data_IF_265622602770
#
_entry.id   IF_265622602770
#
_cell.length_a   1.000
_cell.length_b   1.000
_cell.length_c   1.000
_cell.angle_alpha   90.00
_cell.angle_beta   90.00
_cell.angle_gamma   90.00
#
_symmetry.space_group_name_H-M   'P 1'
#
loop_
_entity.id
_entity.type
_entity.pdbx_description
1 polymer ?
#
# COMPACT_ATOMS: atom_id res chain seq x y z
N UNK A 1 -34.27 48.23 12.48
CA UNK A 1 -34.27 46.99 12.92
C UNK A 1 -33.52 45.91 11.36
N UNK A 2 -33.28 46.48 10.39
CA UNK A 2 -32.94 46.39 9.26
C UNK A 2 -31.26 45.84 9.35
N UNK A 3 -30.83 46.73 10.36
CA UNK A 3 -29.13 46.29 10.32
C UNK A 3 -28.74 45.31 11.30
N UNK A 4 -29.87 44.99 12.28
CA UNK A 4 -29.75 43.80 13.12
C UNK A 4 -29.61 42.29 11.92
N UNK A 5 -30.57 42.12 10.93
CA UNK A 5 -30.64 41.48 10.29
C UNK A 5 -29.74 40.77 9.52
N UNK A 6 -29.10 42.49 8.94
CA UNK A 6 -27.40 42.36 8.12
C UNK A 6 -26.48 41.60 9.24
N UNK A 7 -26.61 41.86 9.84
CA UNK A 7 -25.44 41.52 10.92
C UNK A 7 -25.09 40.03 11.65
N UNK A 8 -26.30 39.69 11.46
CA UNK A 8 -27.33 38.25 11.49
C UNK A 8 -26.80 37.27 10.05
N UNK A 9 -26.53 37.94 9.23
CA UNK A 9 -26.84 37.46 7.89
C UNK A 9 -25.36 37.16 7.87
N UNK A 10 -24.51 38.06 7.99
CA UNK A 10 -22.74 38.13 7.68
C UNK A 10 -22.58 37.10 8.58
N UNK A 11 -22.79 36.90 10.31
CA UNK A 11 -22.53 35.98 10.94
C UNK A 11 -21.96 34.71 10.12
N UNK A 12 -23.93 34.11 9.79
CA UNK A 12 -24.18 32.53 9.27
C UNK A 12 -23.00 32.46 7.98
N UNK A 13 -23.03 33.67 7.28
CA UNK A 13 -21.70 33.84 6.28
C UNK A 13 -20.29 33.09 6.25
N UNK A 14 -20.18 33.82 7.35
CA UNK A 14 -18.58 33.64 8.23
C UNK A 14 -18.57 32.24 8.41
N UNK A 15 -19.63 31.24 8.47
CA UNK A 15 -19.10 29.95 9.49
C UNK A 15 -19.76 29.21 8.68
N UNK A 16 -19.72 29.13 7.44
CA UNK A 16 -20.44 28.52 5.94
C UNK A 16 -18.69 27.81 5.60
N UNK A 17 -17.66 28.71 5.91
CA UNK A 17 -16.54 28.43 4.83
C UNK A 17 -15.60 27.55 6.10
N UNK A 18 -16.27 26.13 6.57
CA UNK A 18 -15.21 25.62 7.47
C UNK A 18 -15.07 24.50 6.01
N UNK A 19 -14.57 24.25 5.11
CA UNK A 19 -13.68 23.74 4.19
C UNK A 19 -13.12 22.78 5.32
N UNK A 20 -14.03 21.63 5.48
CA UNK A 20 -13.56 20.16 5.93
C UNK A 20 -12.04 19.73 4.87
N UNK A 21 -11.33 19.77 5.60
CA UNK A 21 -10.17 19.58 4.91
C UNK A 21 -10.48 17.88 5.07
N UNK A 22 -11.13 17.51 3.09
CA UNK A 22 -11.70 15.83 3.60
C UNK A 22 -10.00 15.71 3.21
N UNK A 23 -10.05 14.54 4.06
CA UNK A 23 -8.69 13.52 3.86
C UNK A 23 -8.63 12.65 2.92
N UNK A 24 -7.38 12.75 2.06
CA UNK A 24 -7.56 11.96 0.96
C UNK A 24 -8.18 10.30 1.11
N UNK A 25 -8.98 9.92 0.32
CA UNK A 25 -9.03 8.64 0.54
C UNK A 25 -8.26 6.96 0.11
N UNK A 26 -7.20 7.64 1.32
CA UNK A 26 -6.00 6.83 0.94
C UNK A 26 -5.81 5.45 2.11
N UNK A 27 -5.70 4.61 1.99
CA UNK A 27 -5.65 3.34 2.74
C UNK A 27 -4.19 3.26 2.81
N UNK A 28 -3.49 3.20 3.81
CA UNK A 28 -2.14 2.90 3.52
C UNK A 28 -1.62 1.93 4.20
N UNK A 29 -1.43 0.46 3.16
CA UNK A 29 -1.46 -0.63 3.57
C UNK A 29 0.32 -1.45 3.92
N UNK A 30 1.11 -0.05 3.41
CA UNK A 30 2.55 -0.32 3.48
C UNK A 30 3.32 -0.68 5.15
N UNK A 31 2.58 -0.40 6.12
CA UNK A 31 2.99 -0.51 7.40
C UNK A 31 2.33 -1.94 7.69
N UNK A 32 1.28 -2.63 7.31
CA UNK A 32 0.64 -4.08 7.55
C UNK A 32 1.28 -4.78 6.57
N UNK A 33 1.91 -4.64 6.05
CA UNK A 33 2.76 -5.28 5.02
C UNK A 33 3.85 -5.21 5.85
N UNK A 34 4.42 -4.82 6.22
CA UNK A 34 5.66 -4.48 7.19
C UNK A 34 5.80 -5.61 8.10
N UNK A 35 4.65 -5.33 9.26
CA UNK A 35 4.39 -5.55 10.37
C UNK A 35 4.05 -7.24 9.84
N UNK A 36 3.38 -7.46 8.36
CA UNK A 36 3.01 -8.81 8.43
C UNK A 36 4.50 -9.83 8.04
N UNK A 37 5.35 -9.23 7.09
CA UNK A 37 7.04 -9.72 6.83
C UNK A 37 7.57 -9.78 7.87
N UNK A 38 7.65 -9.07 8.91
CA UNK A 38 8.05 -9.16 10.40
C UNK A 38 7.80 -10.33 11.37
N UNK A 39 6.85 -10.53 11.34
CA UNK A 39 5.73 -11.77 12.00
C UNK A 39 6.25 -13.39 11.37
N UNK A 40 5.86 -13.30 9.52
CA UNK A 40 6.55 -14.18 8.86
C UNK A 40 8.27 -14.42 9.01
N UNK A 41 9.49 -13.31 9.31
CA UNK A 41 10.48 -13.52 9.73
C UNK A 41 11.05 -14.62 10.82
N UNK A 42 10.26 -13.50 11.87
CA UNK A 42 10.27 -13.88 13.08
C UNK A 42 9.89 -15.61 13.39
N UNK A 43 8.73 -15.88 13.16
CA UNK A 43 8.10 -16.75 13.68
C UNK A 43 8.61 -18.07 12.25
N UNK A 44 8.98 -18.57 11.75
CA UNK A 44 9.62 -18.95 10.45
C UNK A 44 9.69 -20.36 11.19
N UNK A 45 10.33 -20.40 12.57
CA UNK A 45 10.47 -21.55 13.14
C UNK A 45 8.88 -22.50 13.51
N UNK A 46 7.98 -21.82 13.90
CA UNK A 46 6.49 -22.19 13.91
C UNK A 46 5.78 -22.75 12.77
N UNK A 47 6.24 -22.20 11.91
CA UNK A 47 5.35 -22.89 10.39
C UNK A 47 6.24 -23.55 9.43
N UNK A 48 7.69 -23.55 9.70
CA UNK A 48 8.59 -24.47 8.81
C UNK A 48 8.28 -25.99 8.84
N UNK A 49 8.05 -26.71 7.76
CA UNK A 49 8.28 -28.07 7.87
C UNK A 49 8.72 -28.63 6.66
N UNK A 50 9.92 -29.77 6.62
CA UNK A 50 10.51 -30.20 5.62
C UNK A 50 9.46 -30.16 4.40
N UNK A 51 8.47 -30.88 4.61
CA UNK A 51 7.54 -31.50 3.58
C UNK A 51 7.15 -30.15 2.60
N UNK A 52 6.81 -28.92 3.11
CA UNK A 52 6.07 -27.86 2.37
C UNK A 52 7.35 -27.13 1.82
N UNK A 53 8.67 -27.30 2.41
CA UNK A 53 10.05 -26.17 2.69
C UNK A 53 9.92 -25.38 1.01
N UNK A 54 10.16 -26.40 0.31
CA UNK A 54 9.97 -26.13 -1.08
C UNK A 54 9.12 -25.58 -1.90
N UNK A 55 7.60 -25.80 -1.71
CA UNK A 55 6.62 -24.66 -1.98
C UNK A 55 6.97 -23.25 -1.67
N UNK A 56 7.42 -23.67 0.02
CA UNK A 56 7.00 -22.08 0.80
C UNK A 56 8.38 -21.41 0.01
N UNK A 57 9.31 -21.74 -0.45
CA UNK A 57 10.52 -21.25 -1.02
C UNK A 57 10.21 -20.86 -2.39
N UNK A 58 9.93 -21.24 -2.70
CA UNK A 58 9.22 -20.58 -4.29
C UNK A 58 7.98 -19.92 -4.09
N UNK A 59 6.93 -19.55 -2.90
CA UNK A 59 6.50 -18.64 -2.71
C UNK A 59 6.94 -17.77 -2.23
N UNK A 60 7.62 -17.53 -1.24
CA UNK A 60 8.50 -16.57 -0.85
C UNK A 60 9.51 -15.50 -1.80
N UNK A 61 10.25 -16.24 -2.74
CA UNK A 61 10.51 -15.64 -3.89
C UNK A 61 9.96 -14.89 -5.02
N UNK A 62 8.65 -15.75 -5.41
CA UNK A 62 7.81 -14.92 -5.69
C UNK A 62 6.86 -13.26 -5.38
N UNK A 63 6.57 -14.19 -3.79
CA UNK A 63 6.01 -12.53 -3.55
C UNK A 63 7.44 -11.46 -3.46
N UNK A 64 8.72 -11.64 -3.05
CA UNK A 64 9.35 -10.83 -3.05
C UNK A 64 9.72 -10.52 -4.71
N UNK A 65 9.53 -10.79 -5.72
CA UNK A 65 9.97 -10.32 -7.12
C UNK A 65 8.87 -9.73 -7.03
N UNK A 66 7.36 -10.01 -6.86
CA UNK A 66 6.18 -8.69 -7.52
C UNK A 66 6.01 -7.55 -6.47
N UNK A 67 6.65 -8.03 -5.20
CA UNK A 67 6.68 -6.98 -4.44
C UNK A 67 7.61 -5.56 -4.67
N UNK A 68 8.98 -6.09 -5.35
CA UNK A 68 9.96 -5.22 -5.77
C UNK A 68 9.43 -4.84 -7.13
N UNK A 69 8.84 -5.51 -8.15
CA UNK A 69 8.65 -4.99 -9.26
C UNK A 69 7.35 -3.63 -8.98
N UNK A 70 6.13 -3.53 -8.01
CA UNK A 70 5.55 -2.96 -7.32
C UNK A 70 6.31 -1.80 -6.72
N UNK A 71 7.02 -1.87 -6.28
CA UNK A 71 8.14 -0.73 -5.03
C UNK A 71 9.15 0.09 -6.41
N UNK A 72 9.45 -0.62 -7.36
CA UNK A 72 10.48 -0.01 -8.45
C UNK A 72 8.88 1.03 -9.82
N UNK A 73 8.35 0.06 -10.16
CA UNK A 73 7.01 1.12 -10.76
C UNK A 73 6.63 2.29 -9.81
N UNK A 74 6.44 1.98 -8.45
CA UNK A 74 6.06 3.33 -7.69
C UNK A 74 7.39 4.48 -7.35
N UNK A 75 8.44 3.58 -7.25
CA UNK A 75 9.61 4.82 -7.25
C UNK A 75 9.37 5.74 -8.97
N UNK A 76 9.72 4.84 -9.95
CA UNK A 76 10.19 5.81 -11.23
C UNK A 76 8.64 6.25 -11.68
N UNK A 77 7.42 6.31 -10.84
CA UNK A 77 6.41 7.12 -11.14
C UNK A 77 6.55 8.54 -10.18
N UNK A 78 7.12 8.07 -9.14
CA UNK A 78 7.13 9.56 -8.07
C UNK A 78 7.91 10.26 -8.57
N UNK A 79 9.63 9.51 -9.21
CA UNK A 79 10.82 10.92 -9.55
C UNK A 79 10.21 11.13 -10.71
N UNK A 80 9.30 10.53 -11.34
CA UNK A 80 8.81 11.25 -12.87
C UNK A 80 8.07 12.53 -12.69
N UNK A 81 7.08 12.26 -11.95
CA UNK A 81 5.63 12.91 -10.89
C UNK A 81 6.82 14.37 -10.27
N UNK A 82 7.98 14.43 -10.00
CA UNK A 82 8.47 15.47 -8.88
C UNK A 82 9.72 15.96 -10.40
N UNK A 83 10.13 15.02 -10.96
CA UNK A 83 11.41 15.70 -12.35
C UNK A 83 10.80 16.83 -13.60
N UNK A 84 9.19 16.01 -13.53
CA UNK A 84 8.54 16.75 -14.95
C UNK A 84 7.39 17.64 -14.04
N UNK A 85 7.73 18.17 -13.32
CA UNK A 85 6.65 19.28 -12.17
C UNK A 85 5.62 18.85 -12.51
N UNK A 86 4.74 17.79 -12.90
CA UNK A 86 3.53 17.12 -13.10
C UNK A 86 2.40 17.76 -12.22
N UNK A 87 1.36 18.86 -12.12
CA UNK A 87 0.69 19.44 -11.59
C UNK A 87 -0.82 17.98 -11.20
N UNK A 88 -1.02 18.29 -9.67
CA UNK A 88 -1.85 17.49 -9.57
C UNK A 88 -3.34 17.93 -10.34
N UNK A 89 -4.24 16.90 -10.36
CA UNK A 89 -5.37 17.00 -11.19
C UNK A 89 -5.47 16.12 -12.55
N UNK A 90 -4.20 16.08 -13.11
CA UNK A 90 -3.79 15.35 -14.63
C UNK A 90 -4.24 13.80 -13.74
N UNK A 91 -4.98 13.37 -15.01
CA UNK A 91 -5.43 11.75 -15.04
C UNK A 91 -3.99 11.58 -15.84
N UNK A 92 -3.73 9.85 -14.91
CA UNK A 92 -2.86 8.53 -15.69
C UNK A 92 -3.35 7.70 -15.35
N UNK A 93 -4.75 7.04 -16.42
CA UNK A 93 -5.42 6.07 -16.13
C UNK A 93 -4.27 4.84 -16.21
N UNK A 94 -3.45 4.78 -16.89
CA UNK A 94 -2.75 3.99 -17.46
C UNK A 94 -1.64 3.20 -16.47
N UNK A 95 -0.81 4.36 -16.12
CA UNK A 95 0.29 3.92 -14.40
C UNK A 95 -1.00 3.94 -13.39
N UNK A 96 -1.73 4.55 -13.15
CA UNK A 96 -2.97 4.10 -11.97
C UNK A 96 -3.20 2.05 -12.14
N UNK A 97 -3.70 1.54 -13.73
CA UNK A 97 -4.34 0.15 -13.71
C UNK A 97 -3.21 -0.34 -13.55
N UNK A 98 -1.72 0.07 -14.39
CA UNK A 98 -0.18 -0.69 -13.75
C UNK A 98 -0.35 -0.98 -12.18
N UNK A 99 -0.21 -0.08 -11.52
CA UNK A 99 -0.36 -0.38 -9.89
C UNK A 99 -1.07 -0.78 -9.56
N UNK A 100 -2.55 -0.78 -9.71
CA UNK A 100 -3.61 -2.22 -9.28
C UNK A 100 -3.25 -3.41 -9.96
N UNK A 101 -2.57 -3.85 -10.84
CA UNK A 101 -2.30 -4.77 -11.64
C UNK A 101 -1.60 -5.56 -10.32
N UNK A 102 -0.40 -4.71 -10.47
CA UNK A 102 0.84 -5.20 -10.08
C UNK A 102 0.70 -5.84 -8.38
N UNK A 103 -0.22 -4.74 -7.69
CA UNK A 103 -0.89 -4.94 -6.26
C UNK A 103 -1.91 -6.29 -6.24
N UNK A 104 -2.08 -6.72 -7.31
CA UNK A 104 -2.79 -7.95 -7.61
C UNK A 104 -1.83 -9.13 -7.56
N UNK A 105 -1.55 -9.15 -8.30
CA UNK A 105 -0.22 -9.96 -8.16
C UNK A 105 0.14 -10.25 -6.65
N UNK A 106 0.93 -9.11 -6.32
CA UNK A 106 1.13 -9.09 -5.09
C UNK A 106 0.09 -9.76 -3.83
N UNK A 107 -1.23 -9.23 -3.26
CA UNK A 107 -1.93 -9.94 -2.58
C UNK A 107 -1.97 -11.96 -3.15
N UNK A 108 -2.04 -12.06 -4.69
CA UNK A 108 -2.26 -13.38 -4.80
C UNK A 108 -1.21 -14.35 -4.51
N UNK A 109 0.84 -13.71 -4.46
CA UNK A 109 1.36 -14.14 -3.79
C UNK A 109 1.36 -14.23 -1.96
N UNK A 110 0.72 -13.22 -1.46
CA UNK A 110 0.56 -13.32 -0.19
C UNK A 110 -0.59 -14.27 0.11
N UNK A 111 -1.38 -14.92 -0.74
CA UNK A 111 -2.08 -15.72 -0.10
C UNK A 111 -1.23 -16.90 -0.45
N UNK A 112 -0.80 -17.57 -1.30
CA UNK A 112 0.33 -18.67 -1.70
C UNK A 112 1.27 -18.73 -0.25
N UNK A 113 1.49 -17.81 0.11
CA UNK A 113 2.70 -17.80 1.48
C UNK A 113 1.59 -18.10 2.56
N UNK A 114 0.54 -17.37 2.52
CA UNK A 114 -0.45 -17.33 3.97
C UNK A 114 -0.93 -18.88 4.18
N UNK A 115 -1.02 -19.42 2.82
CA UNK A 115 -1.75 -20.87 2.98
C UNK A 115 -0.58 -21.73 3.73
N UNK A 116 0.61 -21.81 3.18
CA UNK A 116 1.68 -22.53 4.04
C UNK A 116 2.32 -22.51 5.56
N UNK A 117 1.49 -20.64 5.67
CA UNK A 117 1.91 -20.56 7.73
C UNK A 117 0.94 -21.26 8.20
N UNK A 118 1.49 -20.94 9.63
CA UNK A 118 -0.09 -21.12 11.00
C UNK A 118 -0.80 -20.50 11.05
N UNK A 119 -2.11 -21.37 11.62
CA UNK A 119 -3.33 -20.50 11.28
C UNK A 119 -3.45 -18.76 12.23
N UNK A 120 -2.54 -18.40 13.07
CA UNK A 120 -2.50 -17.15 13.21
C UNK A 120 -1.67 -15.95 12.42
N UNK A 121 -0.78 -16.57 11.68
CA UNK A 121 -0.18 -16.11 10.57
C UNK A 121 -0.84 -15.78 9.32
N UNK A 122 -1.83 -16.89 9.17
CA UNK A 122 -2.41 -17.29 8.13
C UNK A 122 -3.76 -16.15 8.21
N UNK A 123 -4.18 -16.06 9.34
CA UNK A 123 -5.57 -15.23 9.64
C UNK A 123 -4.77 -13.31 9.37
N UNK A 124 -3.86 -13.31 10.08
CA UNK A 124 -2.96 -12.12 9.74
C UNK A 124 -3.15 -11.50 8.30
N UNK A 125 -2.70 -12.42 7.49
CA UNK A 125 -2.67 -12.18 5.79
C UNK A 125 -3.70 -12.31 5.29
N UNK A 126 -4.76 -13.40 5.70
CA UNK A 126 -6.03 -13.32 5.00
C UNK A 126 -6.71 -11.58 5.24
N UNK A 127 -6.83 -10.77 6.65
CA UNK A 127 -7.33 -9.94 6.58
C UNK A 127 -6.48 -8.57 5.98
N UNK A 128 -5.03 -8.95 5.43
CA UNK A 128 -4.35 -8.06 5.16
C UNK A 128 -4.71 -7.80 3.78
N UNK A 129 -5.09 -8.76 3.20
CA UNK A 129 -5.07 -9.40 1.75
C UNK A 129 -6.77 -8.43 1.42
N UNK A 130 -7.56 -9.12 2.20
CA UNK A 130 -8.90 -8.42 2.44
C UNK A 130 -9.06 -7.21 2.20
N UNK A 131 -8.52 -6.48 3.06
CA UNK A 131 -8.31 -4.96 3.02
C UNK A 131 -7.69 -4.41 1.53
N UNK A 132 -6.66 -5.20 1.42
CA UNK A 132 -6.01 -4.31 -0.27
C UNK A 132 -6.99 -4.71 -1.33
N UNK A 133 -7.65 -6.00 -1.20
CA UNK A 133 -8.21 -6.22 -2.33
C UNK A 133 -9.88 -5.41 -2.57
N UNK A 134 -10.48 -5.01 -1.05
CA UNK A 134 -11.37 -4.04 -1.09
C UNK A 134 -11.08 -2.51 -1.77
N UNK A 135 -9.66 -2.27 -1.48
CA UNK A 135 -9.67 -0.85 -2.10
C UNK A 135 -9.66 -1.09 -3.30
N UNK A 136 -8.69 -2.20 -4.41
CA UNK A 136 -8.92 -2.08 -5.33
C UNK A 136 -9.90 -2.34 -6.15
N UNK A 137 -11.31 -2.82 -5.50
CA UNK A 137 -12.30 -3.10 -6.08
C UNK A 137 -12.95 -2.24 -5.99
N UNK A 138 -12.84 -0.68 -5.19
CA UNK A 138 -13.64 -0.06 -4.15
C UNK A 138 -14.23 1.20 -5.50
N UNK A 139 -14.02 0.55 -6.73
CA UNK A 139 -14.66 1.71 -8.11
C UNK A 139 -13.49 3.10 -7.80
N UNK A 140 -12.46 3.43 -7.18
CA UNK A 140 -11.45 4.78 -7.00
C UNK A 140 -12.69 5.46 -6.05
N UNK A 141 -13.12 4.70 -5.25
CA UNK A 141 -13.32 5.60 -3.83
C UNK A 141 -12.42 5.84 -2.83
N UNK A 142 -11.00 4.64 -3.15
CA UNK A 142 -10.53 4.55 -2.84
C UNK A 142 -8.85 3.85 -3.04
N UNK A 143 -7.81 4.53 -2.50
CA UNK A 143 -6.60 4.03 -3.22
C UNK A 143 -5.56 3.64 -2.04
N UNK A 144 -4.62 2.98 -2.31
CA UNK A 144 -3.44 2.53 -1.41
C UNK A 144 -2.53 3.25 -1.32
N UNK A 145 -2.21 4.69 -2.30
CA UNK A 145 -1.52 5.35 -1.60
C UNK A 145 -1.70 6.81 -2.32
N UNK A 146 -1.27 8.12 -1.45
CA UNK A 146 -1.19 8.82 -2.34
C UNK A 146 -1.14 8.93 -3.89
N UNK A 147 0.16 8.58 -4.20
CA UNK A 147 0.87 7.76 -5.54
C UNK A 147 -0.82 8.00 -6.88
N UNK A 148 -1.10 6.41 -5.89
CA UNK A 148 -2.43 6.05 -6.88
C UNK A 148 -3.57 7.41 -6.46
N UNK A 149 -4.24 7.97 -5.60
CA UNK A 149 -4.95 9.46 -5.38
C UNK A 149 -4.22 10.42 -6.53
N UNK A 150 -3.29 10.71 -6.66
CA UNK A 150 -2.61 11.78 -7.86
C UNK A 150 -2.61 11.16 -9.04
N UNK A 151 -2.66 9.86 -9.34
CA UNK A 151 -2.99 9.65 -10.67
C UNK A 151 -4.76 9.44 -11.12
N UNK A 152 -5.30 8.96 -9.91
CA UNK A 152 -7.01 9.08 -10.61
C UNK A 152 -7.31 10.59 -10.38
N UNK A 153 -6.29 11.74 -10.54
CA UNK A 153 -6.53 13.00 -10.64
C UNK A 153 -7.26 14.06 -9.25
N UNK A 154 -6.62 13.14 -8.21
CA UNK A 154 -6.93 13.95 -7.00
C UNK A 154 -5.99 14.99 -7.00
N UNK A 155 -6.56 16.29 -6.30
CA UNK A 155 -5.27 16.92 -5.90
C UNK A 155 -4.79 16.48 -4.64
N UNK A 156 -3.85 16.02 -4.79
CA UNK A 156 -2.59 15.36 -3.90
C UNK A 156 -1.33 16.18 -3.85
N UNK A 157 -1.27 16.74 -2.34
CA UNK A 157 -0.13 18.18 -2.19
C UNK A 157 1.43 17.27 -2.69
N UNK A 158 1.81 18.19 -2.93
CA UNK A 158 3.67 17.84 -3.25
C UNK A 158 4.44 16.92 -2.32
N UNK A 159 3.65 17.15 -0.97
CA UNK A 159 4.08 16.89 0.48
C UNK A 159 3.61 15.59 0.82
N UNK A 160 2.50 15.33 0.42
CA UNK A 160 1.92 14.02 0.64
C UNK A 160 2.64 13.00 -0.13
N UNK A 161 2.80 13.36 -1.84
CA UNK A 161 3.47 12.70 -2.33
C UNK A 161 5.09 12.38 -1.84
N UNK A 162 5.56 13.08 -1.48
CA UNK A 162 7.12 13.12 -0.93
C UNK A 162 7.33 12.27 0.26
N UNK A 163 6.03 12.36 0.80
CA UNK A 163 5.86 11.29 2.43
C UNK A 163 5.86 9.67 1.59
N UNK A 164 4.85 9.32 0.53
CA UNK A 164 4.87 8.20 -0.03
C UNK A 164 6.21 8.09 -0.38
N UNK A 165 6.54 8.92 -1.20
CA UNK A 165 7.61 8.33 -2.19
C UNK A 165 8.84 7.77 -1.43
N UNK A 166 8.77 8.14 0.20
CA UNK A 166 9.70 7.93 1.33
C UNK A 166 9.66 6.87 2.24
N UNK A 167 8.47 7.35 3.07
CA UNK A 167 7.97 6.23 3.65
C UNK A 167 7.46 4.99 3.56
N UNK A 168 6.73 5.07 2.37
CA UNK A 168 5.72 3.77 2.00
C UNK A 168 7.22 2.86 1.44
N UNK A 169 8.01 3.79 0.71
CA UNK A 169 9.25 3.01 0.15
C UNK A 169 9.70 2.24 0.64
N UNK A 170 10.09 3.03 2.11
CA UNK A 170 11.17 2.33 2.57
C UNK A 170 10.70 1.53 4.06
N UNK A 171 9.33 1.46 3.82
CA UNK A 171 8.70 0.00 4.33
C UNK A 171 8.76 -1.24 3.26
N UNK A 172 8.58 -1.00 2.12
CA UNK A 172 8.15 -1.54 1.11
C UNK A 172 9.70 -2.42 1.10
N UNK A 173 11.01 -1.70 0.93
CA UNK A 173 12.14 -1.95 0.87
C UNK A 173 12.44 -2.77 2.00
N UNK A 174 12.18 -2.44 3.45
CA UNK A 174 12.52 -3.83 4.87
C UNK A 174 11.44 -4.69 4.66
N UNK A 175 10.30 -4.93 3.56
CA UNK A 175 9.69 -6.04 3.65
C UNK A 175 10.07 -6.79 2.60
N UNK A 176 10.84 -6.04 1.35
CA UNK A 176 11.61 -6.88 0.93
C UNK A 176 13.00 -8.15 1.42
N UNK A 177 13.64 -7.00 1.92
CA UNK A 177 14.87 -7.39 2.58
C UNK A 177 14.14 -8.78 4.04
N UNK A 178 12.98 -8.98 4.60
CA UNK A 178 12.50 -9.24 5.75
C UNK A 178 12.44 -10.72 4.43
N UNK A 179 11.52 -10.75 3.82
CA UNK A 179 11.51 -11.80 2.67
C UNK A 179 12.74 -12.40 2.14
N UNK A 180 13.62 -11.70 1.87
CA UNK A 180 14.95 -12.65 1.74
C UNK A 180 15.58 -13.11 2.49
N UNK A 181 15.62 -12.71 3.75
CA UNK A 181 16.11 -13.75 5.22
C UNK A 181 15.25 -14.90 5.41
N UNK A 182 14.06 -14.53 5.15
CA UNK A 182 13.19 -15.98 5.53
C UNK A 182 13.49 -16.49 4.52
N UNK A 183 13.42 -16.74 2.89
CA UNK A 183 13.73 -17.00 2.19
C UNK A 183 15.28 -18.15 2.60
N UNK A 184 16.31 -17.24 3.15
CA UNK A 184 17.24 -17.88 3.67
C UNK A 184 17.36 -18.67 4.83
N UNK A 185 16.58 -18.43 5.71
CA UNK A 185 16.44 -19.24 6.93
C UNK A 185 15.58 -20.56 6.50
N UNK A 186 14.88 -20.31 5.47
CA UNK A 186 14.25 -21.90 4.37
C UNK A 186 14.75 -22.74 4.04
N UNK A 187 16.08 -22.10 3.48
CA UNK A 187 17.10 -22.56 2.41
C UNK A 187 17.91 -23.17 3.59
N UNK A 188 18.36 -22.86 4.78
CA UNK A 188 18.93 -23.68 5.66
C UNK A 188 18.56 -24.54 6.03
N UNK A 189 17.54 -24.49 6.62
CA UNK A 189 16.32 -25.66 6.69
C UNK A 189 16.43 -26.72 6.05
N UNK A 190 16.11 -26.62 4.87
CA UNK A 190 16.32 -27.72 3.60
C UNK A 190 17.52 -28.55 3.28
N UNK A 191 18.59 -27.85 4.07
CA UNK A 191 19.82 -28.81 3.99
C UNK A 191 20.27 -29.43 5.14
#
# INVERSE_FOLDING_TARGET
>A
MIFRRILTLATVLLFAANSFAQTLPVVDVSMSLLNWTKHLDADVDKYFTKEKGAELSRSFEALKRDLTTYMKTRKNLSDNIFRNNIAPGKKDPENLEVLKTQMGEVIRQMRNVTDLTNNELRAEGDRLNDKIFNVLNSEGTQFLSNLEAFLAGLDVSKRDLALDASVAYDRLQQSISLLASTGDKISRKMK
#
